data_IF_348010009203
#
_entry.id   IF_348010009203
#
_cell.length_a   1.000
_cell.length_b   1.000
_cell.length_c   1.000
_cell.angle_alpha   90.00
_cell.angle_beta   90.00
_cell.angle_gamma   90.00
#
_symmetry.space_group_name_H-M   'P 1'
#
loop_
_entity.id
_entity.type
_entity.pdbx_description
1 polymer ?
#
# COMPACT_ATOMS: atom_id res chain seq x y z
N UNK A 1 7.97 25.04 -7.01
CA UNK A 1 8.79 23.98 -5.80
C UNK A 1 9.38 22.72 -6.73
N UNK A 2 10.23 22.60 -6.41
CA UNK A 2 10.56 21.21 -7.36
C UNK A 2 10.15 19.87 -6.49
N UNK A 3 8.86 19.68 -7.59
CA UNK A 3 8.69 18.31 -7.13
C UNK A 3 9.28 16.93 -7.16
N UNK A 4 9.33 16.20 -6.86
CA UNK A 4 10.19 14.77 -6.89
C UNK A 4 8.99 13.37 -7.62
N UNK A 5 9.56 13.37 -8.95
CA UNK A 5 8.27 12.58 -9.01
C UNK A 5 9.01 11.23 -9.17
N UNK A 6 8.56 10.03 -8.15
CA UNK A 6 9.13 8.94 -8.16
C UNK A 6 8.44 7.80 -9.82
N UNK A 7 9.07 7.38 -9.85
CA UNK A 7 9.02 5.78 -11.46
C UNK A 7 9.86 5.27 -11.17
N UNK A 8 9.26 3.83 -11.46
CA UNK A 8 9.64 2.79 -11.75
C UNK A 8 10.08 1.46 -12.74
N UNK A 9 10.77 0.80 -13.20
CA UNK A 9 11.02 0.02 -13.98
C UNK A 9 11.07 -1.37 -13.69
N UNK A 10 9.77 -2.24 -13.64
CA UNK A 10 10.01 -3.20 -13.34
C UNK A 10 10.61 -4.25 -14.53
N UNK A 11 11.09 -5.73 -13.53
CA UNK A 11 12.04 -6.75 -14.09
C UNK A 11 13.05 -6.06 -14.73
N UNK A 12 14.48 -5.43 -14.02
CA UNK A 12 15.08 -4.94 -14.65
C UNK A 12 16.39 -6.50 -14.84
N UNK A 13 16.78 -6.10 -15.91
CA UNK A 13 17.69 -7.31 -15.98
C UNK A 13 18.52 -7.86 -14.95
N UNK A 14 19.34 -6.94 -14.59
CA UNK A 14 20.24 -6.59 -13.38
C UNK A 14 19.61 -7.25 -12.18
N UNK A 15 18.05 -7.49 -12.07
CA UNK A 15 17.85 -8.22 -10.89
C UNK A 15 16.75 -9.36 -11.04
N UNK A 16 17.27 -9.60 -12.31
CA UNK A 16 15.55 -10.60 -12.42
C UNK A 16 15.50 -12.24 -11.94
N UNK A 17 16.46 -11.92 -11.26
CA UNK A 17 16.61 -13.82 -10.60
C UNK A 17 15.79 -13.38 -9.14
N UNK A 18 15.55 -12.30 -9.25
CA UNK A 18 15.36 -11.63 -7.84
C UNK A 18 13.87 -11.65 -7.94
N UNK A 19 12.56 -11.78 -7.01
CA UNK A 19 11.09 -11.83 -6.99
C UNK A 19 10.72 -10.43 -7.53
N UNK A 20 10.25 -9.28 -6.54
CA UNK A 20 10.11 -8.08 -6.16
C UNK A 20 11.23 -7.23 -6.12
N UNK A 21 11.70 -6.60 -7.07
CA UNK A 21 12.93 -5.80 -7.24
C UNK A 21 12.84 -5.02 -8.58
N UNK A 22 12.27 -4.15 -8.82
CA UNK A 22 12.28 -3.02 -9.42
C UNK A 22 13.07 -2.25 -9.17
N UNK A 23 13.23 -1.42 -10.56
CA UNK A 23 14.25 -0.35 -10.55
C UNK A 23 13.58 0.81 -9.86
N UNK A 24 14.03 1.46 -8.87
CA UNK A 24 13.33 2.85 -8.50
C UNK A 24 14.13 4.17 -8.95
N UNK A 25 13.52 5.13 -9.55
CA UNK A 25 14.09 6.57 -9.81
C UNK A 25 13.26 7.65 -9.41
N UNK A 26 14.00 8.75 -9.40
CA UNK A 26 13.50 9.82 -8.53
C UNK A 26 13.85 10.87 -9.68
N UNK A 27 12.64 11.27 -10.26
CA UNK A 27 13.08 12.37 -11.25
C UNK A 27 12.59 13.87 -10.85
N UNK A 28 13.47 14.97 -11.40
CA UNK A 28 13.08 15.79 -10.72
C UNK A 28 12.22 16.54 -11.76
N UNK A 29 11.06 17.45 -11.26
CA UNK A 29 10.07 17.34 -11.91
C UNK A 29 10.31 19.01 -12.78
N UNK A 30 11.66 19.79 -12.87
CA UNK A 30 11.72 21.08 -13.43
C UNK A 30 13.24 21.17 -14.08
N UNK A 31 13.72 19.77 -13.92
CA UNK A 31 15.34 19.66 -14.27
C UNK A 31 15.43 17.76 -15.01
N UNK A 32 16.09 18.00 -16.33
CA UNK A 32 15.94 16.68 -16.78
C UNK A 32 17.10 15.66 -15.25
N UNK A 33 17.28 15.74 -14.50
CA UNK A 33 18.11 15.06 -13.81
C UNK A 33 17.51 14.27 -12.44
N UNK A 34 18.09 13.19 -12.98
CA UNK A 34 17.85 11.81 -12.04
C UNK A 34 18.59 12.03 -10.49
N UNK A 35 17.58 12.30 -9.66
CA UNK A 35 18.04 13.07 -8.33
C UNK A 35 18.67 11.41 -7.40
N UNK A 36 17.81 10.39 -7.72
CA UNK A 36 18.51 9.09 -6.92
C UNK A 36 17.30 7.79 -8.01
N UNK A 37 18.36 6.94 -7.94
CA UNK A 37 18.45 5.39 -8.76
C UNK A 37 18.92 4.40 -7.56
N UNK A 38 17.84 3.14 -7.34
CA UNK A 38 18.28 2.26 -6.89
C UNK A 38 17.63 1.06 -7.14
N UNK A 39 17.90 -0.25 -6.79
CA UNK A 39 16.92 -1.32 -6.81
C UNK A 39 15.97 -1.28 -5.47
N UNK A 40 14.86 -1.81 -5.30
CA UNK A 40 13.97 -2.38 -4.45
C UNK A 40 14.78 -3.26 -3.84
N UNK A 41 14.42 -3.36 -2.28
CA UNK A 41 15.18 -4.60 -1.29
C UNK A 41 16.32 -4.15 -1.18
N UNK A 42 17.17 -3.32 -2.00
CA UNK A 42 18.37 -2.76 -1.56
C UNK A 42 19.42 -1.74 -0.66
N UNK A 43 17.98 -1.03 -0.19
CA UNK A 43 18.14 0.21 0.90
C UNK A 43 16.85 0.04 1.88
N UNK A 44 17.93 0.29 3.03
CA UNK A 44 17.02 0.00 4.65
C UNK A 44 15.85 -0.29 4.46
N UNK A 45 14.73 0.86 3.58
CA UNK A 45 13.50 1.37 3.85
C UNK A 45 12.61 -0.23 3.66
N UNK A 46 13.37 -0.15 2.04
CA UNK A 46 12.52 -1.12 0.96
C UNK A 46 12.84 -2.77 1.47
N UNK A 47 14.32 -2.96 2.29
CA UNK A 47 14.40 -3.77 3.10
C UNK A 47 13.63 -4.55 3.91
N UNK A 48 12.98 -3.55 5.26
CA UNK A 48 12.59 -3.48 6.34
C UNK A 48 11.20 -4.04 5.55
N UNK A 49 10.78 -3.01 4.62
CA UNK A 49 9.29 -3.30 4.16
C UNK A 49 9.31 -4.97 3.50
N UNK A 50 10.37 -5.34 2.54
CA UNK A 50 10.10 -6.83 2.16
C UNK A 50 10.14 -8.09 3.11
N UNK A 51 11.15 -7.20 4.77
CA UNK A 51 11.01 -8.50 5.67
C UNK A 51 9.45 -8.74 6.69
N UNK A 52 9.12 -6.97 6.38
CA UNK A 52 7.79 -7.35 7.01
C UNK A 52 6.96 -8.05 6.27
N UNK A 53 6.53 -7.64 4.96
CA UNK A 53 5.53 -8.09 4.31
C UNK A 53 6.05 -9.51 3.91
N UNK A 54 6.95 -10.00 3.48
CA UNK A 54 6.99 -11.35 2.98
C UNK A 54 8.08 -12.19 3.67
N UNK A 55 9.05 -11.64 4.86
CA UNK A 55 9.72 -12.22 5.93
C UNK A 55 10.80 -12.47 5.05
N UNK A 56 11.21 -11.80 4.08
CA UNK A 56 12.33 -12.00 2.51
C UNK A 56 12.22 -13.41 2.08
N UNK A 57 10.96 -14.36 2.00
CA UNK A 57 10.39 -15.58 1.55
C UNK A 57 9.18 -15.30 0.44
N UNK A 58 9.22 -13.68 0.21
CA UNK A 58 8.30 -13.74 -1.17
C UNK A 58 6.77 -14.38 -1.13
N UNK A 59 6.47 -15.10 -1.92
CA UNK A 59 5.46 -15.26 -1.37
C UNK A 59 4.65 -16.18 -0.31
N UNK A 60 5.54 -17.37 -0.23
CA UNK A 60 5.49 -18.15 1.15
C UNK A 60 5.44 -17.08 2.21
N UNK A 61 6.41 -16.24 2.38
CA UNK A 61 6.47 -15.46 3.92
C UNK A 61 4.85 -14.33 3.93
N UNK A 62 4.36 -13.77 3.09
CA UNK A 62 3.24 -13.24 2.65
C UNK A 62 2.20 -13.57 2.93
N UNK A 63 1.92 -15.02 2.92
CA UNK A 63 0.97 -16.12 3.26
C UNK A 63 1.16 -16.11 4.27
N UNK A 64 2.14 -16.52 5.43
CA UNK A 64 2.34 -16.49 6.45
C UNK A 64 2.09 -15.62 7.79
N UNK A 65 2.51 -14.14 7.11
CA UNK A 65 2.36 -12.75 7.77
C UNK A 65 0.58 -13.22 7.82
N UNK A 66 0.13 -12.94 6.35
CA UNK A 66 -1.65 -13.27 6.74
C UNK A 66 -2.02 -13.57 7.93
N UNK A 67 -2.00 -15.07 8.08
CA UNK A 67 -2.21 -16.22 9.02
C UNK A 67 -1.42 -15.90 10.12
N UNK A 68 -0.38 -14.89 10.29
CA UNK A 68 0.12 -14.40 11.68
C UNK A 68 -1.19 -13.49 12.30
N UNK A 69 -1.17 -12.48 11.25
CA UNK A 69 -2.61 -11.53 11.08
C UNK A 69 -3.51 -11.90 11.43
N UNK A 70 -4.32 -13.19 11.21
CA UNK A 70 -5.67 -13.93 11.49
C UNK A 70 -5.23 -14.07 12.97
N UNK A 71 -4.25 -14.66 13.22
CA UNK A 71 -3.91 -15.65 14.51
C UNK A 71 -3.89 -14.20 15.67
N UNK A 72 -3.36 -13.06 15.22
CA UNK A 72 -3.13 -11.70 15.64
C UNK A 72 -4.60 -10.83 16.31
N UNK A 73 -5.61 -10.72 14.86
CA UNK A 73 -6.97 -10.59 15.46
C UNK A 73 -7.63 -11.40 16.72
N UNK A 74 -7.72 -12.69 16.40
CA UNK A 74 -8.12 -13.78 17.68
C UNK A 74 -7.63 -13.34 18.86
N UNK A 75 -6.39 -13.04 18.81
CA UNK A 75 -5.65 -12.92 20.32
C UNK A 75 -6.13 -11.77 20.55
N UNK A 76 -6.54 -10.56 19.98
CA UNK A 76 -6.71 -8.95 20.32
C UNK A 76 -8.37 -9.59 20.62
N UNK A 77 -9.36 -9.82 20.02
CA UNK A 77 -10.53 -10.19 20.33
C UNK A 77 -10.49 -11.35 21.39
N UNK A 78 -9.84 -12.04 21.61
CA UNK A 78 -10.05 -12.81 23.16
C UNK A 78 -9.41 -12.33 23.98
N UNK A 79 -8.12 -11.45 24.11
CA UNK A 79 -7.80 -10.83 24.82
C UNK A 79 -8.90 -9.51 25.40
N UNK A 80 -9.64 -8.87 24.80
CA UNK A 80 -10.63 -7.62 24.89
C UNK A 80 -11.86 -8.83 26.13
N UNK A 81 -12.08 -9.47 25.55
CA UNK A 81 -13.37 -10.73 26.24
C UNK A 81 -12.85 -11.08 28.00
N UNK A 82 -11.31 -11.65 27.68
CA UNK A 82 -10.84 -12.00 28.69
C UNK A 82 -10.44 -11.00 29.74
N UNK A 83 -10.27 -9.71 29.33
CA UNK A 83 -10.26 -8.31 29.80
C UNK A 83 -11.53 -7.92 30.91
N UNK A 84 -12.61 -8.19 29.95
CA UNK A 84 -14.00 -7.14 29.82
C UNK A 84 -14.49 -7.46 31.77
N UNK A 85 -14.43 -6.16 32.11
CA UNK A 85 -15.00 -6.21 33.53
C UNK A 85 -16.44 -6.52 33.70
N UNK A 86 -16.79 -7.32 34.86
CA UNK A 86 -18.07 -7.48 35.67
C UNK A 86 -18.76 -6.09 36.09
N UNK A 87 -20.21 -5.73 35.88
CA UNK A 87 -20.51 -5.00 35.72
C UNK A 87 -20.32 -4.19 37.50
N UNK A 88 -20.00 -2.79 37.81
CA UNK A 88 -19.62 -1.98 38.92
C UNK A 88 -17.86 -2.20 38.97
N UNK A 89 -17.32 -3.03 38.61
CA UNK A 89 -15.58 -2.72 38.58
C UNK A 89 -14.83 -2.00 37.52
N UNK A 90 -15.19 -1.66 36.76
CA UNK A 90 -14.51 -0.86 35.27
C UNK A 90 -13.02 0.06 36.06
N UNK A 91 -13.60 0.72 37.02
CA UNK A 91 -12.38 1.44 37.61
C UNK A 91 -11.66 0.83 38.55
N UNK A 92 -12.00 -0.12 39.14
CA UNK A 92 -11.30 -0.78 39.50
C UNK A 92 -9.93 -2.08 38.73
N UNK A 93 -10.50 -2.02 37.54
CA UNK A 93 -10.13 -2.67 36.51
C UNK A 93 -8.94 -2.13 35.97
N UNK A 94 -9.37 -0.87 35.15
CA UNK A 94 -8.41 0.03 35.22
C UNK A 94 -7.29 0.89 35.76
N UNK A 95 -7.22 0.42 36.79
CA UNK A 95 -6.26 1.06 38.03
C UNK A 95 -5.09 0.25 37.75
N UNK A 96 -4.18 1.20 37.19
CA UNK A 96 -2.32 0.83 37.48
C UNK A 96 -2.16 0.31 39.14
N UNK A 97 -1.73 -0.70 38.92
CA UNK A 97 -1.22 -1.42 40.54
C UNK A 97 0.10 -1.10 40.94
N UNK A 98 0.79 -1.05 39.47
CA UNK A 98 2.32 -0.71 40.28
C UNK A 98 2.91 -2.22 41.54
N UNK A 99 2.44 -3.08 41.45
CA UNK A 99 3.01 -4.39 41.87
C UNK A 99 4.41 -4.71 42.10
N UNK A 100 4.67 -4.81 42.83
CA UNK A 100 6.03 -5.23 43.74
C UNK A 100 7.04 -6.35 42.76
N UNK A 101 5.99 -7.42 41.95
CA UNK A 101 6.87 -8.29 41.43
C UNK A 101 6.60 -7.80 39.87
N UNK A 102 7.75 -8.12 39.26
CA UNK A 102 8.35 -7.80 37.65
C UNK A 102 7.04 -8.41 37.05
N UNK A 103 6.68 -9.59 37.34
CA UNK A 103 5.29 -9.82 35.96
C UNK A 103 4.04 -9.35 36.54
N UNK A 104 4.00 -8.91 37.71
CA UNK A 104 2.48 -8.09 37.94
C UNK A 104 2.90 -6.74 37.27
N UNK A 105 4.11 -6.32 37.59
CA UNK A 105 4.01 -4.82 36.99
C UNK A 105 4.12 -4.97 34.93
N UNK A 106 4.83 -5.87 34.35
CA UNK A 106 4.59 -6.09 33.07
C UNK A 106 2.85 -6.76 32.88
N UNK A 107 2.08 -7.49 33.47
CA UNK A 107 0.50 -7.64 33.64
C UNK A 107 -0.29 -6.39 33.33
N UNK A 108 -0.20 -5.78 34.10
CA UNK A 108 -0.40 -4.54 34.84
C UNK A 108 -0.53 -3.41 32.94
N UNK A 109 0.99 -3.38 32.64
CA UNK A 109 0.84 -2.30 31.56
C UNK A 109 1.05 -3.32 30.30
N UNK A 110 0.97 -4.33 30.38
CA UNK A 110 0.44 -5.43 29.20
C UNK A 110 -1.06 -5.07 28.76
N UNK A 111 -2.22 -5.11 30.04
CA UNK A 111 -3.47 -4.81 30.25
C UNK A 111 -4.08 -3.17 29.44
N UNK A 112 -2.94 -2.88 30.20
CA UNK A 112 -3.12 -0.61 29.73
C UNK A 112 -2.83 -0.71 28.51
N UNK A 113 -1.93 -1.03 27.78
CA UNK A 113 -1.36 -1.03 26.81
C UNK A 113 -2.22 -1.51 25.46
N UNK A 114 -2.65 -2.51 25.95
CA UNK A 114 -3.58 -3.81 25.08
C UNK A 114 -4.95 -3.52 25.08
N UNK A 115 -4.90 -2.31 26.11
CA UNK A 115 -6.67 -1.74 26.07
C UNK A 115 -6.58 -0.57 25.37
N UNK A 116 -6.08 0.35 25.77
CA UNK A 116 -5.49 1.84 24.81
C UNK A 116 -5.79 1.25 23.20
N UNK A 117 -4.57 0.56 22.99
CA UNK A 117 -4.05 0.36 21.57
C UNK A 117 -5.26 -0.68 20.78
N UNK A 118 -6.02 -1.35 21.78
CA UNK A 118 -6.99 -2.41 20.42
C UNK A 118 -7.34 -2.43 19.65
N UNK A 119 -8.10 -1.18 19.66
CA UNK A 119 -8.84 -0.86 18.42
C UNK A 119 -7.71 -0.59 17.40
N UNK A 120 -6.98 0.70 17.72
CA UNK A 120 -6.01 0.90 16.66
C UNK A 120 -5.26 -0.53 15.82
N UNK A 121 -4.84 -1.53 17.07
CA UNK A 121 -4.14 -2.68 16.52
C UNK A 121 -4.88 -3.54 15.86
N UNK A 122 -6.27 -4.02 16.15
CA UNK A 122 -7.20 -4.59 15.88
C UNK A 122 -7.34 -4.31 14.41
N UNK A 123 -7.64 -2.48 13.96
CA UNK A 123 -7.90 -1.71 12.44
C UNK A 123 -6.57 -2.00 11.70
N UNK A 124 -5.25 -1.93 12.68
CA UNK A 124 -4.03 -2.73 11.53
C UNK A 124 -3.77 -3.73 11.56
N UNK A 125 -4.04 -5.08 11.87
CA UNK A 125 -3.85 -6.39 11.79
C UNK A 125 -4.80 -6.50 10.73
N UNK A 126 -6.55 -5.74 11.18
CA UNK A 126 -7.26 -6.48 9.94
C UNK A 126 -6.85 -6.15 8.64
N UNK A 127 -6.39 -4.50 8.08
CA UNK A 127 -5.86 -4.11 7.46
C UNK A 127 -4.76 -4.83 6.48
N UNK A 128 -3.56 -5.67 7.46
CA UNK A 128 -2.47 -6.17 7.34
C UNK A 128 -3.19 -7.84 6.52
N UNK A 129 -4.13 -8.10 7.30
CA UNK A 129 -3.96 -9.44 6.66
C UNK A 129 -4.61 -8.79 5.35
N UNK A 130 -5.87 -8.09 5.01
CA UNK A 130 -6.20 -7.72 3.74
C UNK A 130 -5.41 -7.11 2.59
N UNK A 131 -4.57 -6.99 3.03
CA UNK A 131 -2.89 -6.68 2.22
C UNK A 131 -2.31 -7.89 1.78
N UNK A 132 -2.62 -8.50 2.32
CA UNK A 132 -1.43 -10.19 2.49
C UNK A 132 -1.70 -10.69 1.81
N UNK A 133 -3.10 -11.19 2.39
CA UNK A 133 -3.92 -12.39 1.72
C UNK A 133 -5.32 -12.02 1.31
N UNK A 134 -5.33 -11.07 -0.10
CA UNK A 134 -6.46 -10.23 -0.66
C UNK A 134 -7.05 -11.47 -1.23
N UNK A 135 -6.64 -12.57 -2.04
CA UNK A 135 -7.57 -13.53 -2.56
C UNK A 135 -8.25 -14.37 -1.50
N UNK A 136 -8.28 -14.28 -0.58
CA UNK A 136 -9.20 -14.71 0.78
C UNK A 136 -9.72 -13.90 1.02
N UNK A 137 -9.15 -12.91 1.02
CA UNK A 137 -10.83 -11.63 1.74
C UNK A 137 -11.75 -10.85 0.87
N UNK A 138 -10.49 -10.56 0.03
CA UNK A 138 -11.70 -9.89 -1.06
C UNK A 138 -12.92 -10.37 -1.76
N UNK A 139 -13.40 -11.89 -1.71
CA UNK A 139 -14.63 -12.72 -1.86
C UNK A 139 -15.78 -12.47 -0.41
N UNK A 140 -15.00 -12.34 0.38
CA UNK A 140 -15.55 -11.78 1.52
C UNK A 140 -16.22 -10.29 1.55
N UNK A 141 -15.58 -9.44 1.43
CA UNK A 141 -15.74 -7.88 0.91
C UNK A 141 -17.09 -7.73 0.24
N UNK A 142 -16.49 -8.14 -0.99
CA UNK A 142 -17.67 -8.70 -2.20
C UNK A 142 -18.93 -9.26 -1.93
N UNK A 143 -18.83 -10.03 -1.38
CA UNK A 143 -19.83 -10.76 -0.57
C UNK A 143 -20.67 -10.05 0.45
N UNK A 144 -20.06 -8.96 1.27
CA UNK A 144 -20.83 -8.09 2.18
C UNK A 144 -21.23 -6.91 1.77
N UNK A 145 -20.20 -6.52 0.74
CA UNK A 145 -20.26 -4.88 0.44
C UNK A 145 -20.96 -4.43 -1.21
N UNK A 146 -19.97 -4.91 -2.23
CA UNK A 146 -20.14 -4.54 -3.49
C UNK A 146 -19.32 -5.37 -4.34
N UNK A 147 -19.00 -5.19 -5.44
CA UNK A 147 -18.31 -5.58 -6.84
C UNK A 147 -17.00 -4.78 -6.69
N UNK A 148 -15.60 -5.64 -6.24
CA UNK A 148 -14.43 -4.91 -6.66
C UNK A 148 -13.77 -4.37 -8.14
N UNK A 149 -13.79 -3.18 -8.43
CA UNK A 149 -13.71 -2.72 -9.60
C UNK A 149 -12.27 -2.86 -9.70
N UNK A 150 -11.58 -3.32 -10.79
CA UNK A 150 -9.83 -3.11 -11.06
C UNK A 150 -9.89 -2.99 -12.67
N UNK A 151 -8.46 -2.19 -12.41
CA UNK A 151 -7.79 -1.44 -13.75
C UNK A 151 -7.93 -2.53 -14.59
N UNK A 152 -8.15 -2.55 -15.55
CA UNK A 152 -7.82 -3.05 -17.37
C UNK A 152 -6.43 -3.65 -17.10
N UNK A 153 -5.90 -4.80 -17.09
CA UNK A 153 -4.85 -5.40 -18.04
C UNK A 153 -3.74 -5.32 -19.12
N UNK A 154 -4.10 -3.92 -19.92
CA UNK A 154 -3.82 -4.37 -20.80
C UNK A 154 -1.77 -4.33 -21.31
N UNK A 155 -1.79 -5.41 -22.43
CA UNK A 155 -1.00 -5.65 -22.30
C UNK A 155 -0.23 -5.59 -24.50
N UNK A 156 1.08 -4.89 -23.98
CA UNK A 156 1.15 -4.65 -25.81
C UNK A 156 2.75 -5.27 -25.87
N UNK A 157 3.13 -6.09 -26.90
CA UNK A 157 4.52 -6.70 -27.01
C UNK A 157 5.20 -5.45 -27.48
N UNK A 158 6.07 -5.65 -26.55
CA UNK A 158 7.16 -4.59 -27.20
C UNK A 158 8.27 -4.56 -27.83
N UNK A 159 7.71 -3.86 -28.89
CA UNK A 159 8.75 -3.75 -29.94
C UNK A 159 10.11 -2.94 -30.00
N UNK A 160 11.00 -2.80 -30.80
CA UNK A 160 12.54 -2.28 -30.40
C UNK A 160 12.53 -1.37 -29.65
N UNK A 161 11.98 -0.53 -30.38
CA UNK A 161 11.59 0.91 -30.76
C UNK A 161 10.51 1.16 -29.60
N UNK A 162 10.77 2.14 -29.11
CA UNK A 162 9.57 3.61 -28.54
C UNK A 162 9.72 4.43 -28.94
N UNK A 163 8.76 4.58 -29.48
CA UNK A 163 8.56 5.83 -30.51
C UNK A 163 8.29 7.12 -29.68
N UNK A 164 7.37 7.24 -28.65
CA UNK A 164 6.80 8.17 -27.59
C UNK A 164 7.70 8.76 -26.47
N UNK A 165 8.45 9.79 -26.73
CA UNK A 165 9.31 10.06 -25.20
C UNK A 165 8.34 10.28 -24.09
N UNK A 166 8.73 10.10 -22.64
CA UNK A 166 7.76 9.84 -21.66
C UNK A 166 7.21 10.99 -21.54
N UNK A 167 8.12 12.26 -21.95
CA UNK A 167 7.18 13.64 -21.82
C UNK A 167 5.72 13.91 -22.84
N UNK A 168 5.70 13.43 -23.42
CA UNK A 168 4.57 13.39 -24.36
C UNK A 168 3.22 12.55 -24.00
N UNK A 169 3.78 11.50 -22.99
CA UNK A 169 3.24 10.11 -22.69
C UNK A 169 2.37 10.65 -21.55
N UNK A 170 3.37 11.82 -20.80
CA UNK A 170 3.17 12.37 -20.16
C UNK A 170 1.73 13.19 -20.22
N UNK A 171 2.13 14.40 -20.89
CA UNK A 171 1.15 15.24 -21.55
C UNK A 171 -0.41 14.94 -21.83
N UNK A 172 -0.22 13.55 -22.35
CA UNK A 172 -1.53 12.67 -23.07
C UNK A 172 -2.10 12.04 -21.82
N UNK A 173 -1.40 11.88 -20.65
CA UNK A 173 -1.86 11.09 -19.54
C UNK A 173 -2.81 12.47 -18.98
N UNK A 174 -1.98 13.75 -18.76
CA UNK A 174 -2.28 14.91 -17.85
C UNK A 174 -3.65 15.49 -18.47
N UNK A 175 -3.73 15.52 -19.77
CA UNK A 175 -4.88 16.10 -20.49
C UNK A 175 -6.40 14.67 -20.01
N UNK A 176 -6.29 13.71 -20.19
CA UNK A 176 -6.88 12.98 -19.57
C UNK A 176 -7.74 12.88 -18.32
N UNK A 177 -6.70 13.44 -17.12
CA UNK A 177 -7.26 14.01 -15.24
C UNK A 177 -6.53 15.55 -15.54
N UNK A 178 -7.13 16.42 -15.85
CA UNK A 178 -6.07 17.77 -16.07
C UNK A 178 -5.79 18.04 -14.57
N UNK A 179 -7.20 17.44 -13.46
CA UNK A 179 -6.96 18.37 -12.49
C UNK A 179 -5.89 17.18 -11.09
N UNK A 180 -5.73 16.49 -11.70
CA UNK A 180 -5.51 15.11 -10.98
C UNK A 180 -3.60 15.49 -10.75
N UNK A 181 -3.35 14.97 -9.57
CA UNK A 181 -1.75 15.05 -9.18
C UNK A 181 -0.85 13.98 -9.38
N UNK A 182 -0.05 13.88 -10.55
CA UNK A 182 0.69 12.62 -11.11
C UNK A 182 1.59 12.26 -9.92
N UNK A 183 1.42 10.97 -9.26
CA UNK A 183 2.12 10.83 -7.82
C UNK A 183 2.70 9.42 -8.55
N UNK A 184 2.73 8.24 -9.25
CA UNK A 184 3.81 7.42 -10.22
C UNK A 184 3.62 7.33 -11.43
N UNK A 185 4.81 7.18 -12.11
CA UNK A 185 5.41 6.60 -13.13
C UNK A 185 5.46 5.30 -13.54
N UNK A 186 4.83 4.71 -14.30
CA UNK A 186 5.82 3.10 -14.55
C UNK A 186 6.34 3.20 -15.77
N UNK A 187 7.01 2.58 -16.10
CA UNK A 187 7.80 2.63 -17.49
C UNK A 187 7.47 1.54 -18.52
N UNK A 188 7.57 1.55 -19.50
CA UNK A 188 7.49 0.40 -20.39
C UNK A 188 8.57 -0.52 -19.87
N UNK A 189 8.20 -2.25 -19.94
CA UNK A 189 8.99 -2.86 -19.61
C UNK A 189 9.45 -3.93 -21.13
N UNK A 190 10.55 -5.05 -20.81
CA UNK A 190 10.90 -6.10 -22.06
C UNK A 190 9.49 -6.84 -21.97
N UNK A 191 8.67 -6.47 -21.13
CA UNK A 191 7.18 -7.44 -21.45
C UNK A 191 6.22 -6.80 -21.83
N UNK A 192 6.07 -5.56 -21.61
CA UNK A 192 4.82 -4.66 -21.79
C UNK A 192 5.41 -3.55 -22.17
N UNK A 193 4.83 -3.06 -23.18
CA UNK A 193 4.88 -1.60 -24.28
C UNK A 193 3.80 -0.42 -23.57
N UNK A 194 3.80 -0.27 -22.37
CA UNK A 194 2.99 0.28 -21.78
C UNK A 194 3.54 1.39 -20.63
N UNK A 195 3.53 2.96 -20.59
CA UNK A 195 3.06 3.55 -19.94
C UNK A 195 2.05 3.52 -18.79
N UNK A 196 2.20 3.41 -17.54
CA UNK A 196 1.04 3.56 -16.53
C UNK A 196 1.69 4.27 -15.52
N UNK A 197 0.38 5.45 -15.47
CA UNK A 197 0.46 6.48 -14.64
C UNK A 197 -0.54 6.45 -13.51
N UNK A 198 -0.19 6.92 -12.70
CA UNK A 198 -1.16 6.89 -11.40
C UNK A 198 -1.10 8.46 -10.47
N UNK A 199 -2.25 9.39 -10.61
CA UNK A 199 -2.89 10.20 -10.44
C UNK A 199 -3.82 10.10 -9.32
N UNK A 200 -3.47 11.21 -8.50
CA UNK A 200 -4.21 11.49 -7.31
C UNK A 200 -5.10 12.46 -7.58
N UNK A 201 -6.41 12.24 -7.66
CA UNK A 201 -7.83 13.29 -7.56
C UNK A 201 -7.92 13.35 -6.22
N UNK A 202 -8.93 14.55 -5.77
CA UNK A 202 -9.05 15.28 -4.22
C UNK A 202 -9.68 13.95 -3.76
N UNK A 203 -10.08 13.13 -3.61
CA UNK A 203 -11.46 12.13 -3.25
C UNK A 203 -10.33 10.79 -3.23
N UNK A 204 -8.74 11.03 -3.38
CA UNK A 204 -8.00 10.09 -3.14
C UNK A 204 -7.36 10.04 -2.09
N UNK A 205 -7.39 8.64 -1.35
CA UNK A 205 -7.31 8.87 0.47
C UNK A 205 -5.32 8.44 0.29
N UNK A 206 -4.86 7.67 -0.64
CA UNK A 206 -3.59 7.68 -0.47
C UNK A 206 -2.53 8.71 -1.37
N UNK A 207 -1.93 10.03 -0.86
CA UNK A 207 -0.75 10.56 -1.10
C UNK A 207 0.02 9.36 -2.03
N UNK A 208 0.55 8.90 -1.22
CA UNK A 208 1.56 7.96 -1.73
C UNK A 208 1.46 6.85 -3.09
N UNK A 209 0.35 6.38 -2.78
CA UNK A 209 0.09 5.34 -3.88
C UNK A 209 -1.29 5.76 -4.22
N UNK A 210 -1.98 6.53 -5.03
CA UNK A 210 -3.40 6.74 -5.51
C UNK A 210 -3.62 5.75 -6.93
N UNK A 211 -5.01 5.85 -6.44
CA UNK A 211 -5.73 4.68 -6.97
C UNK A 211 -6.51 4.69 -8.47
N UNK A 212 -6.08 5.73 -9.51
CA UNK A 212 -6.63 6.38 -10.95
C UNK A 212 -5.25 6.18 -11.77
N UNK A 213 -5.82 5.11 -12.56
CA UNK A 213 -4.30 4.75 -13.30
C UNK A 213 -4.48 5.35 -14.84
N UNK A 214 -4.09 5.59 -15.58
CA UNK A 214 -3.85 5.72 -16.88
C UNK A 214 -3.05 5.10 -17.86
N UNK A 215 -3.05 4.58 -18.65
CA UNK A 215 -2.37 3.73 -19.38
C UNK A 215 -1.55 4.14 -21.17
N UNK A 216 -1.26 4.61 -20.98
CA UNK A 216 -0.71 5.04 -22.76
C UNK A 216 0.52 3.97 -23.31
N UNK A 217 -0.12 3.94 -24.56
CA UNK A 217 0.76 2.89 -25.54
C UNK A 217 2.34 3.92 -25.76
N UNK A 218 3.38 3.06 -25.52
CA UNK A 218 4.56 3.47 -25.81
C UNK A 218 5.07 3.32 -27.23
N UNK A 219 4.48 3.09 -28.04
CA UNK A 219 4.87 2.43 -29.29
C UNK A 219 4.10 3.86 -30.29
N UNK A 220 2.43 4.26 -30.21
CA UNK A 220 1.61 4.76 -30.50
C UNK A 220 1.14 6.13 -30.02
N UNK A 221 0.86 6.13 -28.41
CA UNK A 221 1.25 7.25 -27.73
C UNK A 221 -0.49 7.55 -27.66
N UNK A 222 -1.62 6.53 -27.68
CA UNK A 222 -2.83 6.15 -27.81
C UNK A 222 -3.06 5.81 -26.33
N UNK A 223 -4.21 6.46 -25.69
CA UNK A 223 -4.80 6.20 -24.22
C UNK A 223 -5.17 5.01 -25.15
N UNK A 224 -5.21 4.15 -24.05
CA UNK A 224 -5.37 2.39 -23.74
C UNK A 224 -6.29 2.52 -22.71
N UNK A 225 -6.38 3.22 -21.70
CA UNK A 225 -7.29 2.85 -20.75
C UNK A 225 -6.88 3.65 -19.74
N UNK A 226 -8.46 4.53 -18.85
CA UNK A 226 -8.37 5.47 -17.78
C UNK A 226 -9.39 4.53 -16.52
N UNK A 227 -9.01 4.45 -15.59
CA UNK A 227 -9.55 4.14 -14.43
C UNK A 227 -9.30 4.88 -13.12
N UNK A 228 -10.86 5.80 -12.94
CA UNK A 228 -10.73 6.73 -12.01
C UNK A 228 -11.66 5.97 -10.96
N UNK A 229 -10.75 6.28 -9.78
CA UNK A 229 -11.74 6.53 -8.70
C UNK A 229 -12.56 6.90 -7.78
N UNK A 230 -13.19 7.65 -8.39
CA UNK A 230 -14.28 8.73 -8.46
C UNK A 230 -15.47 7.81 -8.76
N UNK A 231 -15.41 6.96 -9.73
CA UNK A 231 -16.25 6.22 -10.42
C UNK A 231 -16.24 4.70 -10.16
N UNK A 232 -15.76 4.33 -8.97
CA UNK A 232 -15.55 3.39 -8.26
C UNK A 232 -16.96 2.85 -7.09
N UNK A 233 -17.36 1.36 -6.89
CA UNK A 233 -17.74 1.19 -6.11
C UNK A 233 -17.49 1.19 -4.73
N UNK A 234 -18.23 1.49 -3.75
CA UNK A 234 -18.14 1.15 -2.67
C UNK A 234 -17.23 0.56 -2.26
N UNK A 235 -17.13 -1.17 -2.21
CA UNK A 235 -16.36 -2.12 -1.82
C UNK A 235 -14.74 -1.35 -2.15
N UNK A 236 -14.75 -1.09 -3.68
CA UNK A 236 -13.25 -0.37 -4.27
C UNK A 236 -12.87 0.63 -3.41
N UNK A 237 -14.19 1.84 -2.98
CA UNK A 237 -13.71 2.54 -1.95
C UNK A 237 -12.90 2.42 -0.79
N UNK A 238 -13.18 1.20 -0.04
CA UNK A 238 -12.76 0.91 1.10
C UNK A 238 -11.77 -0.27 1.40
N UNK A 239 -11.45 -0.73 -0.28
CA UNK A 239 -10.30 -1.10 -0.40
C UNK A 239 -9.08 -0.40 -0.80
N UNK A 240 -9.31 0.71 -1.13
CA UNK A 240 -8.53 2.16 -1.38
C UNK A 240 -7.91 2.79 -0.07
N UNK A 241 -8.66 2.69 0.82
CA UNK A 241 -8.76 3.07 1.87
C UNK A 241 -7.86 1.95 3.29
N UNK A 242 -7.04 1.34 2.94
CA UNK A 242 -6.76 -0.22 3.14
C UNK A 242 -5.17 0.56 3.87
N UNK A 243 -4.82 0.61 2.57
CA UNK A 243 -3.20 0.68 2.72
C UNK A 243 -2.62 2.22 3.04
N UNK A 244 -3.56 3.17 3.31
CA UNK A 244 -3.44 4.29 4.19
C UNK A 244 -3.66 3.80 5.60
N UNK A 245 -5.21 3.14 6.14
CA UNK A 245 -4.81 2.79 6.94
C UNK A 245 -3.54 2.08 7.87
N UNK A 246 -3.30 1.53 7.07
CA UNK A 246 -2.51 0.47 7.70
C UNK A 246 -1.23 1.01 7.84
N UNK A 247 -0.20 1.86 7.40
CA UNK A 247 0.70 2.47 7.07
C UNK A 247 0.89 3.96 7.66
N UNK A 248 -0.41 4.11 7.95
CA UNK A 248 -1.31 5.40 8.94
C UNK A 248 -0.65 6.45 8.00
N UNK A 249 -0.63 6.55 6.79
CA UNK A 249 -0.30 7.94 5.88
C UNK A 249 -1.71 9.19 5.98
N UNK A 250 -2.95 8.80 6.38
CA UNK A 250 -3.96 9.32 6.64
C UNK A 250 -3.67 10.30 7.72
N UNK A 251 -2.71 10.40 8.66
CA UNK A 251 -2.37 11.49 9.51
C UNK A 251 -1.43 12.24 8.92
N UNK A 252 -1.13 12.34 7.58
CA UNK A 252 -0.02 13.14 7.39
C UNK A 252 1.30 13.07 7.88
N UNK A 253 1.97 13.88 7.92
CA UNK A 253 3.61 13.76 8.25
C UNK A 253 3.53 14.03 10.37
N UNK A 254 2.69 13.69 10.58
CA UNK A 254 1.91 13.19 12.30
C UNK A 254 1.97 12.14 12.74
N UNK A 255 1.84 11.15 12.08
CA UNK A 255 0.74 9.81 11.84
C UNK A 255 1.91 8.72 10.82
N UNK A 256 2.85 10.00 10.35
CA UNK A 256 3.54 8.44 9.33
C UNK A 256 4.63 8.25 9.67
N UNK A 257 4.76 6.75 9.90
CA UNK A 257 6.04 6.06 10.15
C UNK A 257 6.21 5.46 9.17
N UNK A 258 7.16 6.24 8.24
CA UNK A 258 7.76 6.01 6.54
C UNK A 258 7.71 6.61 5.81
#
# INVERSE_FOLDING_TARGET
MNSIIPARYYNPIETKEQGFAPLMVWLSSSSDKVIRKNYWGKYLVTWMYNLHFSLLTGATGTLVVGYIGIASIVLLISGFFAWFPKPGQWVKTLKFKSRSSKIGLLYDWHKLIGLTFCIPLLALTVTGVMLAIPKQTDPILIALVDDINSPPKTQIQPCKQFNIPLSQAILIAQKALPSARLAWIETPSNLNAIYRFRFQTVDDPSYRFPHSYIEVNALTGKLESMFNIDKQSTASKIKNWIHPLHDASIGGNILKVI
#
